data_IF_315112608523
#
_entry.id   IF_315112608523
#
_cell.length_a   1.000
_cell.length_b   1.000
_cell.length_c   1.000
_cell.angle_alpha   90.00
_cell.angle_beta   90.00
_cell.angle_gamma   90.00
#
_symmetry.space_group_name_H-M   'P 1'
#
loop_
_entity.id
_entity.type
_entity.pdbx_description
1 polymer ?
#
# COMPACT_ATOMS: atom_id res chain seq x y z
N UNK A 1 11.24 7.07 17.90
CA UNK A 1 11.67 8.00 16.76
C UNK A 1 11.04 6.83 15.79
N UNK A 2 10.51 7.21 14.33
CA UNK A 2 10.15 6.04 13.31
C UNK A 2 11.53 5.98 12.72
N UNK A 3 12.11 4.61 12.54
CA UNK A 3 13.33 4.77 11.63
C UNK A 3 13.20 5.14 10.27
N UNK A 4 14.12 5.66 9.82
CA UNK A 4 14.37 6.14 8.17
C UNK A 4 14.49 4.36 7.25
N UNK A 5 13.94 4.49 6.74
CA UNK A 5 13.74 3.27 5.68
C UNK A 5 14.65 3.60 4.22
N UNK A 6 15.12 2.82 3.81
CA UNK A 6 16.26 3.20 2.52
C UNK A 6 14.82 2.95 1.47
N UNK A 7 14.69 3.87 0.42
CA UNK A 7 13.76 3.51 -0.73
C UNK A 7 13.42 2.30 -1.81
N UNK A 8 11.97 1.84 -1.30
CA UNK A 8 11.88 0.56 -1.75
C UNK A 8 10.30 0.65 -1.97
N UNK A 9 10.17 -0.63 -2.87
CA UNK A 9 8.93 -0.92 -3.34
C UNK A 9 8.81 -2.72 -2.80
N UNK A 10 7.54 -2.84 -2.12
CA UNK A 10 7.80 -4.47 -2.02
C UNK A 10 6.19 -4.73 -1.71
N UNK A 11 5.71 -5.72 -2.37
CA UNK A 11 4.62 -6.48 -2.77
C UNK A 11 4.26 -6.99 -1.38
N UNK A 12 3.52 -7.20 -0.31
CA UNK A 12 3.05 -7.70 1.07
C UNK A 12 2.16 -8.68 0.96
N UNK A 13 2.23 -9.78 1.53
CA UNK A 13 0.92 -10.81 1.32
C UNK A 13 0.77 -10.81 3.16
N UNK A 14 -0.40 -10.73 3.28
CA UNK A 14 -1.38 -10.96 4.84
C UNK A 14 -1.38 -13.27 4.73
N UNK A 15 -0.17 -13.24 5.46
CA UNK A 15 0.02 -14.73 5.81
C UNK A 15 -1.11 -14.71 6.58
N UNK A 16 -1.04 -13.95 7.90
CA UNK A 16 -2.21 -14.27 9.00
C UNK A 16 -3.81 -14.73 8.77
N UNK A 17 -4.03 -14.53 7.35
CA UNK A 17 -5.51 -14.29 6.79
C UNK A 17 -5.58 -15.62 5.76
N UNK A 18 -4.33 -15.35 4.71
CA UNK A 18 -4.09 -16.38 3.42
C UNK A 18 -4.63 -15.62 2.65
N UNK A 19 -4.39 -14.36 2.69
CA UNK A 19 -5.14 -13.32 1.36
C UNK A 19 -3.54 -12.54 0.58
N UNK A 20 -3.86 -12.00 0.11
CA UNK A 20 -2.78 -10.84 -0.52
C UNK A 20 -2.87 -9.38 0.22
N UNK A 21 -1.90 -8.84 0.21
CA UNK A 21 -1.97 -7.59 0.86
C UNK A 21 -1.36 -6.51 -0.01
N UNK A 22 -1.25 -5.43 0.19
CA UNK A 22 -1.23 -3.72 -0.41
C UNK A 22 0.19 -4.10 -1.11
N UNK A 23 0.52 -2.75 -1.82
CA UNK A 23 2.15 -2.25 -2.13
C UNK A 23 2.52 -1.50 -0.49
N UNK A 24 3.47 -2.28 -0.22
CA UNK A 24 4.47 -1.32 0.88
C UNK A 24 5.11 -0.79 -0.15
N UNK A 25 4.90 0.67 0.01
CA UNK A 25 6.18 2.15 -0.65
C UNK A 25 6.72 2.95 0.49
N UNK A 26 8.17 2.62 0.66
CA UNK A 26 9.40 3.10 2.35
C UNK A 26 10.36 4.15 1.12
N UNK A 27 10.78 4.83 2.53
CA UNK A 27 11.73 5.95 2.36
C UNK A 27 11.45 7.05 1.17
N UNK A 28 10.29 8.07 1.79
CA UNK A 28 10.03 8.98 1.37
C UNK A 28 10.01 9.03 0.02
N UNK A 29 9.57 7.62 -0.75
CA UNK A 29 9.44 7.57 -2.66
C UNK A 29 7.73 8.71 -2.57
N UNK A 30 8.22 9.85 -3.79
CA UNK A 30 6.88 10.81 -4.13
C UNK A 30 6.00 9.65 -4.70
N UNK A 31 4.79 10.27 -4.59
CA UNK A 31 3.32 9.84 -5.14
C UNK A 31 2.92 10.13 -5.92
N UNK A 32 2.32 9.71 -7.35
CA UNK A 32 1.05 11.04 -8.28
C UNK A 32 0.07 9.92 -8.60
N UNK A 33 -0.66 10.55 -8.47
CA UNK A 33 -1.74 10.28 -9.58
C UNK A 33 -2.17 10.29 -10.89
N UNK A 34 -2.77 9.28 -11.59
CA UNK A 34 -2.68 9.51 -13.20
C UNK A 34 -3.01 10.76 -13.43
N UNK A 35 -3.83 11.77 -12.85
CA UNK A 35 -3.88 13.01 -12.86
C UNK A 35 -3.14 13.79 -13.00
N UNK A 36 -1.66 13.72 -12.41
CA UNK A 36 -0.58 14.45 -12.05
C UNK A 36 -0.96 15.20 -10.55
N UNK A 37 -1.94 14.41 -9.56
CA UNK A 37 -1.80 14.79 -8.37
C UNK A 37 -1.33 14.16 -7.21
N UNK A 38 -0.22 15.20 -6.88
CA UNK A 38 0.97 14.23 -6.02
C UNK A 38 0.24 14.31 -4.48
N UNK A 39 0.52 13.14 -3.64
CA UNK A 39 0.02 12.81 -2.39
C UNK A 39 1.68 13.42 -1.53
N UNK A 40 1.12 13.42 -0.34
CA UNK A 40 2.26 14.00 0.88
C UNK A 40 3.33 12.89 0.70
N UNK A 41 4.55 13.30 0.86
CA UNK A 41 5.81 12.30 0.35
C UNK A 41 5.76 11.54 2.27
N UNK A 42 5.69 10.37 2.51
CA UNK A 42 5.87 9.67 4.23
C UNK A 42 6.74 9.17 3.93
N UNK A 43 7.27 8.54 5.25
CA UNK A 43 8.42 7.57 5.48
C UNK A 43 7.67 6.21 4.98
N UNK A 44 6.68 6.04 5.57
CA UNK A 44 5.95 4.46 4.76
C UNK A 44 4.37 4.73 4.33
N UNK A 45 4.03 4.24 3.49
CA UNK A 45 2.55 3.74 3.18
C UNK A 45 2.25 2.48 2.37
N UNK A 46 1.21 2.28 2.67
CA UNK A 46 0.51 0.82 1.74
C UNK A 46 -0.66 1.17 1.15
N UNK A 47 -0.26 1.06 -0.44
CA UNK A 47 -1.02 1.38 -1.30
C UNK A 47 -2.14 0.09 -1.83
N UNK A 48 -3.33 0.39 -2.00
CA UNK A 48 -4.41 -0.43 -2.59
C UNK A 48 -3.66 -1.68 -3.33
N UNK A 49 -4.16 -2.43 -3.13
CA UNK A 49 -3.88 -3.62 -4.68
C UNK A 49 -5.04 -4.45 -4.63
N UNK A 50 -5.83 -4.62 -4.08
CA UNK A 50 -7.60 -5.20 -4.15
C UNK A 50 -8.37 -4.75 -4.95
N UNK A 51 -8.40 -2.98 -5.45
CA UNK A 51 -9.44 -2.21 -5.89
C UNK A 51 -10.43 -1.98 -4.61
N UNK A 52 -10.62 -2.69 -3.94
CA UNK A 52 -11.97 -2.41 -2.76
C UNK A 52 -11.72 -0.99 -1.63
N UNK A 53 -10.53 -0.62 -1.42
CA UNK A 53 -10.24 0.02 -0.44
C UNK A 53 -11.39 1.33 -0.55
N UNK A 54 -11.86 1.76 0.70
CA UNK A 54 -12.47 2.92 0.75
C UNK A 54 -11.61 4.53 0.98
N UNK A 55 -10.61 4.06 1.23
CA UNK A 55 -9.29 4.86 1.13
C UNK A 55 -8.74 5.12 0.29
N UNK A 56 -9.28 5.02 -0.84
CA UNK A 56 -8.26 5.08 -2.15
C UNK A 56 -7.16 5.99 -2.23
N UNK A 57 -5.91 6.25 -3.13
CA UNK A 57 -5.27 5.33 -3.09
C UNK A 57 -4.29 4.52 -2.40
N UNK A 58 -4.85 4.32 -0.86
CA UNK A 58 -4.01 3.57 0.50
C UNK A 58 -5.04 2.57 0.45
N UNK A 59 -4.06 1.59 1.20
CA UNK A 59 -4.84 0.42 1.78
C UNK A 59 -5.41 0.55 3.69
N UNK A 60 -6.83 -0.39 3.46
CA UNK A 60 -7.34 0.11 4.53
C UNK A 60 -8.34 -0.95 5.11
N UNK A 61 -7.12 -2.28 4.82
CA UNK A 61 -7.57 -3.62 5.58
C UNK A 61 -8.81 -4.06 4.66
N UNK A 62 -9.50 -3.68 3.76
CA UNK A 62 -10.71 -4.13 3.15
C UNK A 62 -10.14 -5.44 2.06
N UNK A 63 -8.80 -5.81 1.86
CA UNK A 63 -8.55 -7.21 1.67
C UNK A 63 -8.62 -7.76 1.52
N UNK A 64 -9.02 -8.15 3.27
CA UNK A 64 -9.09 -9.14 4.12
C UNK A 64 -10.59 -9.40 3.46
N UNK A 65 -11.44 -8.25 3.83
CA UNK A 65 -13.01 -8.82 3.60
C UNK A 65 -13.33 -9.49 2.65
N UNK A 66 -12.71 -9.08 1.20
CA UNK A 66 -12.88 -9.40 0.09
C UNK A 66 -12.04 -10.84 -0.67
N UNK A 67 -11.57 -11.26 0.68
CA UNK A 67 -10.41 -12.63 -0.05
C UNK A 67 -9.91 -12.58 -0.94
N UNK A 68 -8.42 -10.94 -0.88
CA UNK A 68 -8.32 -10.93 -2.20
C UNK A 68 -7.03 -11.71 -1.87
N UNK A 69 -6.63 -12.56 -3.56
CA UNK A 69 -5.55 -13.39 -3.93
C UNK A 69 -5.44 -12.30 -5.10
N UNK A 70 -4.22 -12.61 -5.00
CA UNK A 70 -3.76 -12.17 -6.50
C UNK A 70 -2.76 -13.42 -6.97
N UNK A 71 -3.24 -13.72 -8.19
CA UNK A 71 -3.07 -15.20 -8.79
C UNK A 71 -1.36 -15.14 -9.52
#
# INVERSE_FOLDING_TARGET
IEPEYEPSIDIIQDCQRSVSGGIFVKGGIPIESSDGSAYEVRNRVVLCRCGKSKNKPFCDATHILVDFVDK
#
